data_IF_564315419091
#
_entry.id   IF_564315419091
#
_cell.length_a   1.000
_cell.length_b   1.000
_cell.length_c   1.000
_cell.angle_alpha   90.00
_cell.angle_beta   90.00
_cell.angle_gamma   90.00
#
_symmetry.space_group_name_H-M   'P 1'
#
loop_
_entity.id
_entity.type
_entity.pdbx_description
1 polymer ?
#
# COMPACT_ATOMS: atom_id res chain seq x y z
N UNK A 1 -32.60 7.51 10.94
CA UNK A 1 -33.72 7.54 10.12
C UNK A 1 -33.99 6.26 10.54
N UNK A 2 -35.73 6.19 10.93
CA UNK A 2 -36.13 5.37 11.40
C UNK A 2 -36.33 3.84 10.52
N UNK A 3 -36.27 4.45 9.22
CA UNK A 3 -36.75 3.00 8.23
C UNK A 3 -35.26 3.08 7.43
N UNK A 4 -34.30 3.36 7.76
CA UNK A 4 -32.77 2.67 7.25
C UNK A 4 -32.42 1.39 7.71
N UNK A 5 -32.40 0.48 6.75
CA UNK A 5 -32.12 -1.35 7.20
C UNK A 5 -30.63 -1.19 6.55
N UNK A 6 -29.79 -1.14 5.70
CA UNK A 6 -28.68 -1.17 5.16
C UNK A 6 -27.88 0.40 4.22
N UNK A 7 -26.21 0.14 4.50
CA UNK A 7 -25.49 0.93 4.09
C UNK A 7 -24.62 0.50 3.43
N UNK A 8 -24.34 0.84 2.17
CA UNK A 8 -23.40 0.19 1.55
C UNK A 8 -22.58 1.57 0.91
N UNK A 9 -21.04 0.80 1.25
CA UNK A 9 -20.05 1.89 1.50
C UNK A 9 -19.07 1.01 0.70
N UNK A 10 -19.37 2.38 -0.72
CA UNK A 10 -17.85 1.66 -1.70
C UNK A 10 -16.44 2.42 -1.30
N UNK A 11 -15.88 2.41 -0.52
CA UNK A 11 -14.92 2.64 0.31
C UNK A 11 -13.68 2.17 1.10
N UNK A 12 -13.03 2.19 1.32
CA UNK A 12 -12.11 1.62 2.54
C UNK A 12 -12.46 1.47 4.37
N UNK A 13 -11.88 1.94 4.81
CA UNK A 13 -11.95 1.86 6.44
C UNK A 13 -13.49 2.32 6.69
N UNK A 14 -14.63 1.50 7.95
CA UNK A 14 -15.74 1.94 8.06
C UNK A 14 -15.62 2.22 9.45
N UNK A 15 -14.09 2.20 10.29
CA UNK A 15 -14.16 2.04 11.47
C UNK A 15 -14.71 3.18 12.44
N UNK A 16 -14.51 4.12 11.49
CA UNK A 16 -14.87 5.76 11.99
C UNK A 16 -16.49 6.27 12.19
N UNK A 17 -17.43 4.89 11.94
CA UNK A 17 -18.94 5.16 11.63
C UNK A 17 -19.12 4.13 11.83
N UNK A 18 -19.09 2.88 11.61
CA UNK A 18 -19.55 1.20 11.65
C UNK A 18 -20.34 1.01 13.08
N UNK A 19 -20.00 1.27 14.37
CA UNK A 19 -20.63 1.03 15.49
C UNK A 19 -21.69 1.40 15.51
N UNK A 20 -22.19 2.82 15.41
CA UNK A 20 -23.83 3.42 15.55
C UNK A 20 -24.67 2.80 14.10
N UNK A 21 -24.32 2.20 13.61
CA UNK A 21 -24.63 1.30 12.18
C UNK A 21 -25.11 0.27 12.89
N UNK A 22 -24.11 -0.44 13.36
CA UNK A 22 -24.20 -2.28 13.90
C UNK A 22 -25.00 -2.38 14.86
N UNK A 23 -24.92 -1.02 15.91
CA UNK A 23 -26.11 -0.95 17.34
C UNK A 23 -27.19 -1.03 16.71
N UNK A 24 -27.38 -0.54 15.71
CA UNK A 24 -28.88 -0.25 15.33
C UNK A 24 -29.47 -1.09 14.27
N UNK A 25 -29.05 -2.51 14.22
CA UNK A 25 -29.12 -3.52 13.54
C UNK A 25 -29.33 -2.81 12.09
N UNK A 26 -28.55 -1.99 11.78
CA UNK A 26 -28.72 -1.78 10.09
C UNK A 26 -27.31 -2.39 9.75
N UNK A 27 -27.38 -3.02 8.42
CA UNK A 27 -26.96 -3.74 7.44
C UNK A 27 -25.59 -2.66 7.09
N UNK A 28 -24.23 -3.19 7.41
CA UNK A 28 -23.18 -2.65 6.71
C UNK A 28 -22.34 -3.32 6.19
N UNK A 29 -22.05 -2.64 4.46
CA UNK A 29 -21.70 -3.31 3.27
C UNK A 29 -20.56 -2.48 2.81
N UNK A 30 -19.03 -3.06 3.07
CA UNK A 30 -17.87 -2.45 2.96
C UNK A 30 -17.54 -3.25 1.34
N UNK A 31 -16.26 -1.58 0.45
CA UNK A 31 -15.59 -2.16 -0.48
C UNK A 31 -14.33 -2.66 0.09
N UNK A 32 -13.82 -2.60 0.86
CA UNK A 32 -12.16 -2.45 1.82
C UNK A 32 -11.54 -3.72 0.75
N UNK A 33 -11.96 -4.99 0.49
CA UNK A 33 -11.52 -5.70 -0.39
C UNK A 33 -10.93 -5.42 -1.98
N UNK A 34 -11.99 -4.74 -2.78
CA UNK A 34 -11.60 -4.08 -4.25
C UNK A 34 -10.83 -2.89 -3.65
N UNK A 35 -11.25 -1.98 -2.60
CA UNK A 35 -9.92 -1.12 -2.67
C UNK A 35 -8.63 -1.53 -2.48
N UNK A 36 -7.98 -2.46 -2.03
CA UNK A 36 -6.89 -2.80 -1.35
C UNK A 36 -6.45 -3.40 -2.43
N UNK A 37 -7.07 -3.50 -3.88
CA UNK A 37 -6.20 -3.91 -5.00
C UNK A 37 -5.21 -2.89 -5.41
N UNK A 38 -5.98 -1.44 -6.26
CA UNK A 38 -5.48 -0.50 -6.33
C UNK A 38 -4.09 0.37 -5.64
N UNK A 39 -4.46 -0.16 -4.11
CA UNK A 39 -3.92 0.64 -2.85
C UNK A 39 -2.25 -0.36 -2.93
N UNK A 40 -3.00 -1.64 -3.30
CA UNK A 40 -1.15 -2.64 -3.31
C UNK A 40 -0.73 -2.18 -4.66
N UNK A 41 -1.17 -2.07 -5.56
CA UNK A 41 -0.49 -1.85 -6.99
C UNK A 41 0.40 -0.75 -6.69
N UNK A 42 -0.52 0.55 -6.31
CA UNK A 42 0.11 1.87 -5.91
C UNK A 42 1.83 1.80 -5.02
N UNK A 43 1.45 1.10 -3.87
CA UNK A 43 2.37 0.56 -3.13
C UNK A 43 3.35 -0.17 -3.66
N UNK A 44 3.34 -0.88 -4.84
CA UNK A 44 4.32 -1.45 -5.59
C UNK A 44 5.25 -0.84 -6.15
N UNK A 45 4.25 0.07 -6.56
CA UNK A 45 5.02 1.22 -7.99
C UNK A 45 5.86 2.14 -6.61
N UNK A 46 5.29 2.44 -5.75
CA UNK A 46 6.29 3.18 -4.74
C UNK A 46 7.17 2.49 -4.45
N UNK A 47 7.69 1.18 -4.56
CA UNK A 47 8.87 0.76 -3.54
C UNK A 47 9.50 0.31 -4.94
N UNK A 48 9.00 -0.46 -6.04
CA UNK A 48 10.16 -0.29 -7.55
C UNK A 48 11.11 1.12 -7.70
N UNK A 49 9.78 2.17 -7.23
CA UNK A 49 10.47 3.33 -8.00
C UNK A 49 12.03 3.71 -7.51
N UNK A 50 11.90 3.47 -5.83
CA UNK A 50 12.85 3.99 -4.68
C UNK A 50 13.61 2.85 -4.68
N UNK A 51 13.67 1.79 -5.35
CA UNK A 51 14.85 0.56 -5.26
C UNK A 51 15.46 1.22 -6.46
N UNK A 52 14.91 1.89 -7.55
CA UNK A 52 15.41 2.25 -8.62
C UNK A 52 16.05 3.76 -8.60
N UNK A 53 15.77 3.91 -7.02
CA UNK A 53 16.71 5.51 -7.29
C UNK A 53 15.65 6.78 -7.81
N UNK A 54 14.86 6.32 -8.30
CA UNK A 54 14.12 7.61 -9.27
C UNK A 54 13.84 8.59 -8.04
N UNK A 55 13.10 8.72 -7.27
CA UNK A 55 13.29 10.33 -6.32
C UNK A 55 14.30 10.95 -6.56
N UNK A 56 15.59 10.67 -6.15
CA UNK A 56 17.04 10.61 -5.57
C UNK A 56 17.29 11.28 -6.90
N UNK A 57 17.27 10.48 -8.16
CA UNK A 57 17.33 11.06 -9.15
C UNK A 57 17.05 12.34 -9.64
N UNK A 58 15.64 12.58 -9.61
CA UNK A 58 14.70 13.73 -10.24
C UNK A 58 15.42 14.91 -9.31
N UNK A 59 15.62 14.84 -8.21
CA UNK A 59 15.90 15.94 -7.03
C UNK A 59 17.43 16.04 -7.27
N UNK A 60 18.18 15.87 -7.68
CA UNK A 60 19.40 15.61 -7.76
C UNK A 60 20.11 16.32 -9.20
N UNK A 61 19.00 15.97 -10.08
CA UNK A 61 19.00 16.23 -11.72
C UNK A 61 18.76 18.17 -11.55
N UNK A 62 17.41 17.73 -11.11
CA UNK A 62 16.90 19.14 -10.88
C UNK A 62 17.66 20.29 -10.32
N UNK A 63 19.08 19.81 -9.13
CA UNK A 63 19.77 21.15 -8.84
C UNK A 63 20.82 20.51 -9.34
N UNK A 64 21.72 19.56 -9.77
CA UNK A 64 22.55 19.39 -10.49
C UNK A 64 22.72 20.20 -12.17
N UNK A 65 21.46 19.91 -12.58
CA UNK A 65 21.35 20.18 -14.25
C UNK A 65 22.31 19.02 -14.72
N UNK A 66 22.93 17.97 -14.39
CA UNK A 66 23.71 17.04 -14.60
C UNK A 66 23.40 15.21 -14.44
N UNK A 67 23.51 15.05 -15.70
CA UNK A 67 22.74 13.18 -16.03
C UNK A 67 23.94 12.38 -15.00
N UNK A 68 25.12 12.92 -15.13
CA UNK A 68 26.19 11.58 -14.54
C UNK A 68 25.69 11.93 -12.82
N UNK A 69 25.99 12.99 -12.76
CA UNK A 69 26.07 13.22 -10.84
C UNK A 69 24.52 13.44 -10.99
N UNK A 70 23.46 13.42 -11.00
CA UNK A 70 22.38 12.87 -10.42
C UNK A 70 21.56 11.15 -10.69
N UNK A 71 22.79 10.71 -10.98
CA UNK A 71 23.15 8.65 -10.62
C UNK A 71 24.21 8.36 -9.62
N UNK A 72 24.87 9.35 -9.62
CA UNK A 72 25.94 8.94 -8.98
C UNK A 72 25.66 8.20 -6.93
N UNK A 73 25.12 7.21 -7.21
CA UNK A 73 24.55 6.48 -6.28
C UNK A 73 24.53 4.91 -6.20
N UNK A 74 24.82 4.49 -5.10
CA UNK A 74 24.69 2.91 -5.15
C UNK A 74 22.79 2.77 -5.04
N UNK A 75 22.28 2.07 -6.16
CA UNK A 75 21.09 1.27 -6.41
C UNK A 75 20.90 -0.21 -6.00
N UNK A 76 20.45 -0.35 -4.99
CA UNK A 76 19.98 -2.02 -4.65
C UNK A 76 19.39 -2.64 -5.70
N UNK A 77 18.81 -2.01 -6.51
CA UNK A 77 17.92 -2.92 -7.09
C UNK A 77 16.29 -3.37 -6.82
N UNK A 78 15.94 -4.50 -7.39
CA UNK A 78 14.73 -5.58 -6.74
C UNK A 78 15.27 -6.84 -6.51
N UNK A 79 15.79 -7.43 -7.09
CA UNK A 79 15.92 -8.93 -7.36
C UNK A 79 16.59 -9.10 -5.33
N UNK A 80 15.79 -9.85 -4.82
CA UNK A 80 17.04 -10.49 -3.42
C UNK A 80 17.01 -9.28 -2.53
N UNK A 81 16.36 -7.95 -2.66
CA UNK A 81 16.08 -7.35 -1.67
C UNK A 81 15.16 -7.61 -0.56
N UNK A 82 14.70 -6.77 0.66
CA UNK A 82 14.03 -7.28 1.91
C UNK A 82 13.36 -6.10 2.06
N UNK A 83 11.82 -6.64 1.91
CA UNK A 83 11.13 -5.28 1.76
C UNK A 83 10.29 -5.74 3.23
N UNK A 84 10.16 -4.93 4.72
CA UNK A 84 9.29 -5.31 5.79
C UNK A 84 7.95 -4.92 5.59
N UNK A 85 6.74 -5.61 6.27
CA UNK A 85 5.45 -5.03 6.29
C UNK A 85 4.74 -5.02 7.76
N UNK A 86 4.30 -3.55 7.76
CA UNK A 86 3.89 -3.32 8.98
C UNK A 86 2.74 -3.28 8.93
N UNK A 87 1.58 -4.42 9.82
CA UNK A 87 0.70 -4.73 9.25
C UNK A 87 0.09 -5.91 7.88
N UNK A 88 -0.66 -7.01 8.17
CA UNK A 88 -1.21 -8.13 7.17
C UNK A 88 -2.29 -8.29 7.21
N UNK A 89 -2.95 -6.79 7.20
CA UNK A 89 -4.31 -7.15 6.36
C UNK A 89 -4.52 -7.01 4.95
N UNK A 90 -6.01 -6.56 4.44
CA UNK A 90 -5.99 -7.04 2.84
C UNK A 90 -4.82 -6.07 1.84
N UNK A 91 -4.31 -5.02 2.41
CA UNK A 91 -3.82 -4.71 1.23
C UNK A 91 -2.30 -5.33 1.58
N UNK A 92 -1.84 -5.47 2.96
CA UNK A 92 -0.20 -6.08 2.81
C UNK A 92 -0.45 -7.41 2.68
N UNK A 93 -1.27 -8.14 2.79
CA UNK A 93 -1.52 -9.13 1.73
C UNK A 93 -0.90 -9.34 0.34
N UNK A 94 -1.89 -8.81 0.07
CA UNK A 94 -1.97 -8.31 -1.63
C UNK A 94 -0.30 -8.01 -2.12
N UNK A 95 -0.06 -6.87 -1.08
CA UNK A 95 1.51 -6.21 -1.32
C UNK A 95 2.40 -7.55 -1.16
N UNK A 96 2.45 -8.13 -0.19
CA UNK A 96 3.11 -9.24 -0.38
C UNK A 96 3.66 -10.79 -0.99
N UNK A 97 1.99 -10.32 -2.03
CA UNK A 97 2.26 -11.03 -2.99
C UNK A 97 2.39 -10.82 -4.44
N UNK A 98 2.41 -9.31 -4.59
CA UNK A 98 2.74 -8.47 -5.45
C UNK A 98 4.41 -8.34 -5.51
N UNK A 99 5.03 -8.28 -4.27
CA UNK A 99 6.25 -8.62 -4.01
C UNK A 99 6.97 -9.10 -4.33
N UNK A 100 6.46 -10.31 -3.74
CA UNK A 100 7.39 -11.67 -3.73
C UNK A 100 7.53 -12.29 -5.24
N UNK A 101 6.31 -12.05 -6.13
CA UNK A 101 6.37 -12.08 -7.63
C UNK A 101 7.49 -11.23 -8.51
N UNK A 102 8.11 -10.41 -7.63
CA UNK A 102 9.46 -9.57 -8.00
C UNK A 102 10.45 -9.77 -7.57
N UNK A 103 10.66 -11.20 -6.66
CA UNK A 103 11.77 -11.35 -6.15
C UNK A 103 12.15 -10.59 -5.42
N UNK A 104 11.64 -9.83 -4.37
CA UNK A 104 11.85 -9.26 -2.94
C UNK A 104 11.49 -10.35 -1.53
N UNK A 105 12.31 -10.36 -0.73
CA UNK A 105 12.32 -10.86 0.42
C UNK A 105 11.21 -10.23 1.18
N UNK A 106 9.87 -10.91 1.41
CA UNK A 106 9.12 -10.54 1.98
C UNK A 106 9.21 -10.67 3.70
N UNK A 107 9.30 -9.88 4.81
CA UNK A 107 9.25 -10.00 6.02
C UNK A 107 8.00 -9.36 6.75
N UNK A 108 7.35 -9.48 8.12
CA UNK A 108 5.96 -8.77 8.36
C UNK A 108 6.17 -8.74 9.80
N UNK A 109 5.13 -7.80 10.22
CA UNK A 109 4.84 -7.79 11.68
C UNK A 109 3.26 -7.40 11.93
N UNK A 110 2.93 -8.25 12.26
CA UNK A 110 1.24 -7.70 12.23
C UNK A 110 0.84 -7.94 13.63
N UNK A 111 0.19 -7.49 14.78
CA UNK A 111 -0.58 -7.85 16.12
C UNK A 111 -1.50 -9.28 16.23
N UNK A 112 -1.87 -9.62 14.97
CA UNK A 112 -2.73 -10.50 14.89
C UNK A 112 -2.22 -11.98 13.88
N UNK A 113 -0.89 -11.59 13.28
CA UNK A 113 -0.14 -12.88 13.02
C UNK A 113 0.68 -13.57 14.06
#
# INVERSE_FOLDING_TARGET
MPKLEAVFYAAGNVRAFAQPIVDNYVMLVGAWDMNAIPVAETALAQVLLSCRGYYRTIRDYYESHDQGKSKEFHRSGVNGETVGLIGMGMIGKRLSELLTGFGFKVIAQDPFL
#
